data_IF_712200026662
#
_entry.id   IF_712200026662
#
_cell.length_a   1.000
_cell.length_b   1.000
_cell.length_c   1.000
_cell.angle_alpha   90.00
_cell.angle_beta   90.00
_cell.angle_gamma   90.00
#
_symmetry.space_group_name_H-M   'P 1'
#
loop_
_entity.id
_entity.type
_entity.pdbx_description
1 polymer ?
#
# COMPACT_ATOMS: atom_id res chain seq x y z
N UNK A 1 5.49 4.76 10.27
CA UNK A 1 5.62 3.88 11.20
C UNK A 1 3.95 3.61 11.13
N UNK A 2 3.12 2.49 11.30
CA UNK A 2 1.90 2.32 11.46
C UNK A 2 1.04 0.87 12.26
N UNK A 3 -0.08 1.02 12.56
CA UNK A 3 -0.53 -0.17 13.23
C UNK A 3 -2.52 0.05 12.96
N UNK A 4 -3.21 -0.78 12.76
CA UNK A 4 -4.04 -0.37 12.60
C UNK A 4 -5.80 -1.71 13.47
N UNK A 5 -6.83 -1.33 14.27
CA UNK A 5 -7.77 -2.41 14.52
C UNK A 5 -8.93 -1.72 13.74
N UNK A 6 -10.13 -2.20 13.22
CA UNK A 6 -11.61 -2.31 13.46
C UNK A 6 -12.43 -1.23 12.95
N UNK A 7 -13.65 -2.09 12.31
CA UNK A 7 -14.18 -1.73 11.17
C UNK A 7 -15.83 -1.44 11.97
N UNK A 8 -17.32 -0.80 11.27
CA UNK A 8 -17.56 -0.51 9.88
C UNK A 8 -18.05 1.39 10.28
N UNK A 9 -18.94 1.91 9.78
CA UNK A 9 -19.74 1.46 7.58
C UNK A 9 -20.09 2.71 7.58
N UNK A 10 -20.86 2.74 5.73
CA UNK A 10 -22.14 3.64 5.61
C UNK A 10 -21.98 4.44 4.15
N UNK A 11 -22.62 4.47 3.45
CA UNK A 11 -22.42 5.11 1.76
C UNK A 11 -23.65 5.31 1.16
N UNK A 12 -23.49 6.48 0.30
CA UNK A 12 -24.58 6.70 -0.99
C UNK A 12 -23.43 7.94 -1.83
N UNK A 13 -24.34 7.65 -3.00
CA UNK A 13 -23.74 8.02 -4.51
C UNK A 13 -24.40 9.26 -4.80
N UNK A 14 -23.13 9.88 -5.82
CA UNK A 14 -23.75 10.91 -7.28
C UNK A 14 -22.52 11.02 -8.63
N UNK A 15 -22.62 10.61 -9.45
CA UNK A 15 -22.74 11.52 -10.80
C UNK A 15 -21.26 11.49 -11.29
N UNK A 16 -20.91 11.41 -12.84
CA UNK A 16 -19.95 11.74 -13.64
C UNK A 16 -20.61 12.59 -14.70
N UNK A 17 -19.30 12.61 -15.94
CA UNK A 17 -19.24 13.33 -17.56
C UNK A 17 -18.23 13.26 -18.16
N UNK A 18 -18.28 13.27 -19.69
CA UNK A 18 -17.42 12.81 -20.64
C UNK A 18 -16.55 12.44 -21.18
N UNK A 19 -16.15 11.59 -21.72
CA UNK A 19 -14.55 11.82 -21.98
C UNK A 19 -14.28 11.66 -23.41
N UNK A 20 -13.84 12.75 -24.10
CA UNK A 20 -13.31 12.24 -25.29
C UNK A 20 -11.56 12.96 -25.97
N UNK A 21 -10.94 13.54 -24.97
CA UNK A 21 -9.74 14.59 -25.37
C UNK A 21 -8.53 13.72 -24.62
N UNK A 22 -8.54 12.24 -24.10
CA UNK A 22 -7.75 11.79 -22.96
C UNK A 22 -6.48 11.04 -23.62
N UNK A 23 -6.90 10.13 -24.70
CA UNK A 23 -6.01 9.00 -25.08
C UNK A 23 -4.81 9.28 -25.17
N UNK A 24 -4.30 10.39 -26.25
CA UNK A 24 -3.20 10.62 -26.95
C UNK A 24 -1.46 10.86 -26.53
N UNK A 25 -1.65 10.72 -24.68
CA UNK A 25 0.05 10.46 -24.14
C UNK A 25 -0.36 9.30 -23.56
N UNK A 26 0.06 8.16 -23.94
CA UNK A 26 0.58 7.12 -23.19
C UNK A 26 1.78 6.98 -22.03
N UNK A 27 1.70 6.93 -21.17
CA UNK A 27 3.23 7.27 -19.92
C UNK A 27 3.18 5.54 -19.59
N UNK A 28 4.55 4.58 -19.38
CA UNK A 28 4.60 3.78 -19.02
C UNK A 28 4.34 3.49 -18.15
N UNK A 29 3.80 4.62 -16.78
CA UNK A 29 3.21 3.96 -14.92
C UNK A 29 2.07 4.26 -15.09
N UNK A 30 0.85 4.21 -16.05
CA UNK A 30 -0.58 4.65 -15.78
C UNK A 30 -1.30 3.23 -14.86
N UNK A 31 -1.16 3.39 -14.06
CA UNK A 31 -2.53 2.73 -14.04
C UNK A 31 -4.12 2.79 -14.35
N UNK A 32 -4.74 1.80 -14.37
CA UNK A 32 -6.22 1.99 -15.41
C UNK A 32 -6.70 2.81 -15.04
N UNK A 33 -7.69 4.02 -15.87
CA UNK A 33 -8.82 4.98 -15.25
C UNK A 33 -9.81 3.86 -15.26
N UNK A 34 -11.35 3.83 -14.56
CA UNK A 34 -12.17 3.19 -14.54
C UNK A 34 -13.22 2.90 -15.78
N UNK A 35 -13.54 1.96 -16.00
CA UNK A 35 -14.13 1.92 -17.15
C UNK A 35 -15.46 0.65 -16.95
N UNK A 36 -17.07 1.03 -17.08
CA UNK A 36 -17.45 -0.07 -16.90
C UNK A 36 -17.60 -1.29 -15.93
N UNK A 37 -18.61 -0.80 -15.10
CA UNK A 37 -19.09 -2.63 -14.01
C UNK A 37 -19.99 -3.03 -14.53
N UNK A 38 -19.91 -4.07 -14.86
CA UNK A 38 -21.37 -5.32 -15.38
C UNK A 38 -21.77 -5.88 -14.12
N UNK A 39 -22.66 -6.38 -13.77
CA UNK A 39 -23.13 -6.62 -12.59
C UNK A 39 -23.19 -8.20 -12.80
N UNK A 40 -22.89 -8.82 -12.10
CA UNK A 40 -22.82 -10.42 -11.53
C UNK A 40 -23.97 -10.81 -10.91
N UNK A 41 -25.18 -11.55 -11.43
CA UNK A 41 -25.83 -12.36 -10.76
C UNK A 41 -25.61 -12.62 -9.25
N UNK A 42 -26.66 -13.17 -8.36
CA UNK A 42 -26.23 -14.31 -7.20
C UNK A 42 -27.73 -15.03 -6.99
N UNK A 43 -28.09 -15.87 -7.51
CA UNK A 43 -28.77 -17.10 -7.07
C UNK A 43 -28.10 -17.39 -5.26
N UNK A 44 -28.96 -17.65 -4.41
CA UNK A 44 -28.85 -18.74 -2.86
C UNK A 44 -29.67 -19.67 -3.64
N UNK A 45 -28.89 -20.49 -3.43
CA UNK A 45 -29.49 -22.07 -2.74
C UNK A 45 -29.43 -22.22 -1.35
N UNK A 46 -30.15 -23.38 -1.02
CA UNK A 46 -30.08 -23.37 0.50
C UNK A 46 -30.84 -24.89 1.15
N UNK A 47 -29.89 -25.69 1.31
CA UNK A 47 -29.71 -27.29 1.52
C UNK A 47 -29.44 -27.12 3.17
N UNK A 48 -29.94 -28.64 3.88
CA UNK A 48 -29.94 -28.58 4.79
C UNK A 48 -29.82 -30.05 5.75
N UNK A 49 -28.76 -29.93 6.87
CA UNK A 49 -28.70 -31.09 7.74
C UNK A 49 -28.06 -32.65 7.80
N UNK A 50 -27.02 -32.29 8.22
CA UNK A 50 -26.96 -32.99 9.43
C UNK A 50 -26.24 -34.85 9.50
N UNK A 51 -25.60 -35.33 9.35
CA UNK A 51 -25.15 -36.75 9.99
C UNK A 51 -23.80 -36.83 10.73
N UNK A 52 -23.66 -37.76 12.06
CA UNK A 52 -22.51 -37.52 12.63
C UNK A 52 -21.90 -38.99 12.33
N UNK A 53 -20.47 -39.39 12.06
CA UNK A 53 -19.83 -40.97 12.55
C UNK A 53 -18.91 -40.17 12.52
N UNK A 54 -18.12 -41.22 13.43
CA UNK A 54 -16.95 -41.34 13.95
C UNK A 54 -15.91 -41.77 13.31
N UNK A 55 -14.43 -41.22 12.85
CA UNK A 55 -13.40 -41.81 12.51
C UNK A 55 -12.33 -41.34 13.43
N UNK A 56 -10.89 -42.03 13.20
CA UNK A 56 -9.89 -41.71 13.71
C UNK A 56 -8.64 -40.87 12.64
N UNK A 57 -8.23 -39.72 13.30
CA UNK A 57 -7.57 -38.65 12.77
C UNK A 57 -6.24 -39.14 12.34
N UNK A 58 -6.19 -39.17 11.15
CA UNK A 58 -4.71 -39.61 10.73
C UNK A 58 -3.73 -38.22 11.00
N UNK A 59 -2.70 -37.88 11.27
CA UNK A 59 -1.69 -37.22 12.03
C UNK A 59 -1.37 -36.10 10.81
N UNK A 60 -1.90 -34.71 11.57
CA UNK A 60 -2.12 -33.20 10.33
C UNK A 60 -0.87 -33.26 9.63
N UNK A 61 -0.55 -33.24 8.16
CA UNK A 61 0.27 -32.96 7.64
C UNK A 61 -0.15 -31.34 7.53
N UNK A 62 0.64 -30.17 8.23
CA UNK A 62 0.38 -29.35 8.30
C UNK A 62 0.82 -28.24 6.39
N UNK A 63 -0.99 -28.82 5.75
CA UNK A 63 -1.28 -27.81 4.48
C UNK A 63 -1.24 -26.84 4.97
N UNK A 64 0.35 -25.73 4.78
CA UNK A 64 0.18 -24.15 4.48
C UNK A 64 -0.46 -23.85 3.58
N UNK A 65 -2.20 -23.38 4.18
CA UNK A 65 -2.60 -21.99 3.34
C UNK A 65 -2.02 -20.99 3.40
N UNK A 66 -1.50 -21.01 1.90
CA UNK A 66 -0.80 -19.82 1.41
C UNK A 66 -2.09 -18.57 1.54
N UNK A 67 -1.96 -18.08 2.78
CA UNK A 67 -2.83 -16.94 3.13
C UNK A 67 -2.48 -15.79 1.83
N UNK A 68 -3.82 -15.45 0.65
CA UNK A 68 -3.62 -14.71 -0.14
C UNK A 68 -4.08 -13.45 0.04
N UNK A 69 -4.10 -13.31 1.64
CA UNK A 69 -4.33 -11.62 1.88
C UNK A 69 -3.41 -11.56 2.95
N UNK A 70 -2.83 -10.17 3.05
CA UNK A 70 -1.50 -9.59 3.61
C UNK A 70 -1.58 -10.04 5.62
N UNK A 71 -0.20 -9.18 5.86
CA UNK A 71 -0.72 -9.71 7.32
C UNK A 71 -1.32 -8.48 8.02
N UNK A 72 -2.39 -8.87 8.92
CA UNK A 72 -3.79 -7.52 9.14
C UNK A 72 -3.33 -7.34 10.88
N UNK A 73 -1.88 -7.85 10.95
CA UNK A 73 -1.11 -7.50 12.41
C UNK A 73 -0.46 -6.26 11.77
N UNK A 74 0.52 -6.01 13.32
CA UNK A 74 1.31 -4.97 13.44
C UNK A 74 3.16 -5.59 12.69
N UNK A 75 3.60 -4.45 12.29
CA UNK A 75 5.03 -4.74 11.38
C UNK A 75 5.89 -5.48 12.37
N UNK A 76 5.82 -5.38 13.67
CA UNK A 76 6.87 -5.93 14.55
C UNK A 76 6.35 -7.66 14.93
N UNK A 77 5.21 -7.85 14.64
CA UNK A 77 4.42 -9.15 14.74
C UNK A 77 4.49 -9.90 13.34
N UNK A 78 4.59 -9.19 12.16
CA UNK A 78 4.91 -9.69 10.83
C UNK A 78 6.45 -10.22 11.04
N UNK A 79 7.46 -9.50 11.75
CA UNK A 79 8.72 -10.34 11.84
C UNK A 79 8.84 -11.35 12.29
N UNK A 80 7.87 -11.17 13.85
CA UNK A 80 8.38 -12.61 14.59
C UNK A 80 7.69 -13.76 13.78
N UNK A 81 6.87 -13.45 13.08
CA UNK A 81 6.06 -14.39 11.79
C UNK A 81 7.24 -14.66 10.74
N UNK A 82 7.61 -13.99 10.33
CA UNK A 82 8.79 -14.46 9.80
C UNK A 82 10.32 -15.27 10.45
N UNK A 83 10.61 -14.59 11.74
CA UNK A 83 11.64 -14.97 12.55
C UNK A 83 11.45 -16.76 13.09
N UNK A 84 9.87 -16.88 13.93
CA UNK A 84 9.02 -18.24 13.77
C UNK A 84 8.95 -19.28 12.24
N UNK A 85 8.92 -18.81 11.20
CA UNK A 85 8.56 -19.60 10.25
C UNK A 85 7.06 -19.96 9.64
N UNK A 86 6.55 -19.08 10.68
CA UNK A 86 4.76 -18.93 10.37
C UNK A 86 4.47 -18.33 9.02
N UNK A 87 4.95 -17.21 8.43
CA UNK A 87 5.23 -16.60 7.21
C UNK A 87 6.59 -16.63 6.97
N UNK A 88 6.95 -16.28 5.30
CA UNK A 88 8.20 -15.89 4.62
C UNK A 88 7.78 -14.42 4.34
N UNK A 89 8.87 -13.60 4.03
CA UNK A 89 9.22 -12.40 3.39
C UNK A 89 8.18 -12.57 1.85
N UNK A 90 8.52 -13.73 1.15
CA UNK A 90 8.41 -13.44 -0.46
C UNK A 90 7.09 -14.36 -0.41
N UNK A 91 6.46 -15.06 0.34
CA UNK A 91 5.16 -15.12 0.93
C UNK A 91 3.98 -13.82 1.10
N UNK A 92 4.48 -13.26 2.16
CA UNK A 92 3.86 -11.85 2.39
C UNK A 92 3.97 -10.79 0.89
N UNK A 93 5.15 -10.73 0.45
CA UNK A 93 5.24 -9.68 -0.22
C UNK A 93 4.12 -10.16 -1.95
N UNK A 94 4.40 -11.16 -1.78
CA UNK A 94 3.58 -11.98 -3.05
C UNK A 94 1.88 -11.97 -2.35
N UNK A 95 1.74 -11.77 -1.64
CA UNK A 95 0.27 -11.47 -1.20
C UNK A 95 -0.31 -9.82 -0.73
N UNK A 96 0.44 -8.76 -0.52
CA UNK A 96 0.39 -7.33 -0.79
C UNK A 96 0.53 -7.28 -2.30
N UNK A 97 1.14 -7.43 -2.98
CA UNK A 97 0.91 -7.41 -4.55
C UNK A 97 -0.83 -7.95 -5.04
N UNK A 98 -0.83 -8.95 -4.75
CA UNK A 98 -2.28 -9.45 -4.82
C UNK A 98 -3.17 -9.12 -4.40
N UNK A 99 -3.61 -8.39 -3.29
CA UNK A 99 -3.86 -7.45 -2.21
C UNK A 99 -4.11 -5.90 -3.45
N UNK A 100 -2.81 -5.32 -3.74
CA UNK A 100 -3.01 -4.29 -4.48
C UNK A 100 -3.54 -4.42 -5.91
N UNK A 101 -3.49 -5.48 -6.41
CA UNK A 101 -3.95 -5.92 -7.65
C UNK A 101 -5.75 -5.66 -7.79
N UNK A 102 -6.15 -6.20 -6.07
CA UNK A 102 -7.05 -6.47 -6.13
C UNK A 102 -8.16 -4.73 -5.83
N UNK A 103 -7.23 -4.34 -5.12
CA UNK A 103 -7.72 -2.99 -4.65
C UNK A 103 -8.20 -1.91 -5.60
N UNK A 104 -9.79 -1.46 -5.60
CA UNK A 104 -10.48 -0.21 -6.02
C UNK A 104 -9.82 0.78 -5.18
N UNK A 105 -8.44 1.12 -4.50
CA UNK A 105 -8.61 2.06 -3.37
C UNK A 105 -7.63 3.18 -4.31
N UNK A 106 -6.58 2.31 -5.44
CA UNK A 106 -5.76 3.19 -6.33
C UNK A 106 -4.08 3.86 -5.19
N UNK A 107 -4.44 3.53 -4.51
CA UNK A 107 -3.66 3.82 -3.41
C UNK A 107 -1.88 3.43 -3.62
N UNK A 108 -1.44 3.20 -4.73
CA UNK A 108 0.34 2.57 -5.70
C UNK A 108 -0.28 3.01 -7.18
N UNK A 109 1.04 4.24 -7.22
CA UNK A 109 1.43 4.46 -8.16
C UNK A 109 2.98 3.72 -8.89
N UNK A 110 3.46 3.14 -8.40
CA UNK A 110 4.49 2.24 -9.12
C UNK A 110 4.75 1.41 -8.01
N UNK A 111 5.08 -0.01 -9.02
CA UNK A 111 5.35 -1.22 -7.96
C UNK A 111 6.72 -2.22 -8.91
N UNK A 112 7.98 -1.88 -8.45
CA UNK A 112 9.17 -2.80 -9.12
C UNK A 112 9.17 -4.24 -8.91
N UNK A 113 8.16 -5.19 -9.16
CA UNK A 113 7.61 -6.08 -8.53
C UNK A 113 8.75 -6.91 -8.42
N UNK A 114 10.01 -7.24 -9.73
CA UNK A 114 11.01 -8.18 -9.65
C UNK A 114 11.87 -7.92 -9.06
N UNK A 115 12.44 -6.68 -8.48
CA UNK A 115 13.10 -5.93 -7.72
C UNK A 115 12.93 -6.16 -6.58
N UNK A 116 11.85 -6.34 -6.02
CA UNK A 116 11.09 -6.66 -4.46
C UNK A 116 11.00 -7.68 -4.13
N UNK A 117 10.85 -8.57 -5.25
CA UNK A 117 10.29 -10.02 -4.95
C UNK A 117 11.85 -10.30 -4.55
N UNK A 118 12.93 -10.40 -5.56
CA UNK A 118 14.09 -10.67 -5.07
C UNK A 118 15.07 -10.40 -4.05
N UNK A 119 14.67 -8.94 -3.42
CA UNK A 119 14.88 -8.86 -2.21
C UNK A 119 14.13 -9.22 -0.95
N UNK A 120 13.06 -9.73 -1.11
CA UNK A 120 12.23 -10.52 -0.04
C UNK A 120 12.84 -11.78 -0.38
N UNK A 121 13.44 -12.11 -1.53
CA UNK A 121 13.72 -13.78 -1.15
C UNK A 121 15.10 -13.86 -0.27
N UNK A 122 15.44 -12.82 -0.47
CA UNK A 122 17.31 -12.47 0.11
C UNK A 122 16.92 -11.68 1.44
N UNK A 123 16.44 -11.59 2.03
CA UNK A 123 15.79 -10.61 3.20
C UNK A 123 16.00 -11.44 4.47
N UNK A 124 17.31 -10.19 5.15
CA UNK A 124 17.82 -10.81 6.47
C UNK A 124 16.81 -10.38 7.07
N UNK A 125 15.88 -11.49 7.59
CA UNK A 125 15.39 -11.74 9.12
C UNK A 125 15.72 -11.25 10.59
N UNK A 126 17.23 -11.31 10.46
CA UNK A 126 17.25 -10.73 11.92
C UNK A 126 17.35 -8.86 12.30
N UNK A 127 17.60 -8.57 10.92
CA UNK A 127 16.76 -6.69 11.17
C UNK A 127 15.48 -6.73 11.63
N UNK A 128 15.52 -5.09 11.95
CA UNK A 128 14.31 -4.72 12.82
C UNK A 128 13.23 -4.96 11.73
N UNK A 129 13.45 -4.95 10.86
CA UNK A 129 12.14 -4.76 9.46
C UNK A 129 12.58 -5.69 8.48
N UNK A 130 13.30 -6.81 8.70
CA UNK A 130 13.92 -7.98 8.00
C UNK A 130 12.91 -8.43 7.10
N UNK A 131 12.62 -7.97 5.95
CA UNK A 131 11.79 -8.58 5.27
C UNK A 131 10.33 -8.08 4.92
N UNK A 132 10.28 -6.85 5.69
CA UNK A 132 8.68 -6.20 5.67
C UNK A 132 8.79 -5.85 4.63
N UNK A 133 7.26 -6.05 3.43
CA UNK A 133 7.09 -4.65 2.67
C UNK A 133 6.48 -3.50 2.87
N UNK A 134 7.04 -2.45 2.09
CA UNK A 134 6.68 -1.20 3.09
C UNK A 134 6.70 -0.08 2.03
N UNK A 135 5.56 0.35 1.89
CA UNK A 135 5.01 1.73 0.57
C UNK A 135 5.84 2.66 0.85
N UNK A 136 6.37 3.37 -0.22
CA UNK A 136 6.86 4.60 -0.45
C UNK A 136 6.26 5.46 -0.49
N UNK A 137 6.12 7.03 -0.15
CA UNK A 137 5.24 8.06 -0.45
C UNK A 137 5.89 8.76 -1.73
N UNK A 138 5.67 8.60 -3.08
CA UNK A 138 5.86 8.98 -4.09
C UNK A 138 6.89 10.40 -3.86
N UNK A 139 6.84 11.09 -3.19
CA UNK A 139 7.61 12.54 -2.75
C UNK A 139 9.10 12.02 -2.21
N UNK A 140 9.29 10.82 -1.52
CA UNK A 140 11.08 10.29 -1.06
C UNK A 140 11.13 9.90 -2.45
N UNK A 141 12.51 10.18 -2.80
CA UNK A 141 13.12 9.52 -3.74
C UNK A 141 13.64 8.02 -3.87
N UNK A 142 13.99 7.36 -4.18
CA UNK A 142 14.34 6.23 -4.76
C UNK A 142 15.14 5.96 -5.76
N UNK A 143 16.71 5.36 -5.80
CA UNK A 143 17.39 5.64 -7.52
C UNK A 143 16.35 4.21 -8.24
N UNK A 144 16.07 5.38 -9.81
CA UNK A 144 15.85 4.10 -10.57
C UNK A 144 14.64 4.18 -10.56
N UNK A 145 13.57 4.60 -9.48
CA UNK A 145 11.56 4.79 -9.15
C UNK A 145 11.54 6.02 -10.07
N UNK A 146 10.00 6.03 -10.35
CA UNK A 146 9.54 7.42 -10.67
C UNK A 146 9.96 8.46 -9.90
N UNK A 147 10.04 9.51 -10.26
CA UNK A 147 10.14 11.03 -9.43
C UNK A 147 9.47 12.15 -10.10
N UNK A 148 8.23 11.58 -9.75
CA UNK A 148 7.04 12.42 -11.13
C UNK A 148 6.65 13.76 -9.82
N UNK A 149 6.92 13.87 -8.41
CA UNK A 149 6.08 14.99 -7.74
C UNK A 149 4.49 14.81 -7.50
N UNK A 150 3.83 13.46 -8.47
CA UNK A 150 2.75 13.39 -8.43
C UNK A 150 2.12 14.36 -9.55
N UNK A 151 2.97 14.84 -10.44
CA UNK A 151 3.22 16.17 -11.31
C UNK A 151 3.22 15.60 -12.52
N UNK A 152 2.19 16.38 -13.75
CA UNK A 152 1.95 15.79 -15.37
C UNK A 152 3.30 16.33 -15.87
N UNK A 153 4.11 17.43 -15.39
CA UNK A 153 5.47 18.07 -16.29
C UNK A 153 6.59 17.34 -15.66
N UNK A 154 6.35 16.31 -14.71
CA UNK A 154 7.51 15.28 -14.30
C UNK A 154 6.87 13.92 -14.55
N UNK A 155 6.64 13.36 -15.21
CA UNK A 155 5.85 12.21 -15.53
C UNK A 155 6.56 11.19 -16.38
N UNK A 156 7.87 11.70 -16.62
CA UNK A 156 8.95 11.30 -17.75
C UNK A 156 10.54 11.40 -16.29
N UNK A 157 10.29 11.76 -15.08
CA UNK A 157 11.66 11.99 -14.43
C UNK A 157 11.37 10.27 -13.42
N UNK A 158 12.99 10.06 -13.32
CA UNK A 158 13.38 9.10 -12.88
C UNK A 158 14.58 9.39 -11.98
N UNK A 159 14.21 8.85 -10.22
CA UNK A 159 15.18 9.77 -9.40
C UNK A 159 16.94 8.92 -9.65
N UNK A 160 17.54 10.12 -9.95
CA UNK A 160 19.21 9.39 -9.55
C UNK A 160 19.30 9.25 -8.48
N UNK A 161 18.81 9.01 -7.48
CA UNK A 161 19.75 8.78 -6.21
C UNK A 161 18.26 8.01 -5.05
N UNK A 162 18.65 7.90 -3.97
CA UNK A 162 17.76 7.23 -3.07
C UNK A 162 17.85 7.63 -1.89
N UNK A 163 16.35 8.89 -1.03
CA UNK A 163 16.74 9.49 0.29
C UNK A 163 17.77 8.99 1.60
N UNK A 164 18.11 9.51 2.22
CA UNK A 164 19.01 9.06 3.30
C UNK A 164 17.74 8.29 4.23
N UNK A 165 16.50 8.60 4.04
CA UNK A 165 15.44 7.70 4.99
C UNK A 165 15.62 6.52 4.54
N UNK A 166 15.00 6.26 3.43
CA UNK A 166 14.58 5.41 2.30
C UNK A 166 15.94 4.15 2.49
N UNK A 167 17.23 4.75 1.89
CA UNK A 167 18.54 3.97 2.53
C UNK A 167 18.76 3.81 3.63
N UNK A 168 18.07 4.06 5.00
CA UNK A 168 18.29 3.30 5.98
C UNK A 168 17.07 2.01 6.00
N UNK A 169 15.47 2.61 5.26
CA UNK A 169 14.71 1.72 5.78
C UNK A 169 15.34 0.22 5.16
N UNK A 170 16.05 0.15 3.88
CA UNK A 170 16.81 -0.80 3.40
C UNK A 170 17.60 -1.36 4.18
N UNK A 171 18.91 -0.87 4.80
CA UNK A 171 19.98 -1.32 4.89
C UNK A 171 20.30 -1.17 6.36
N UNK A 172 19.35 -0.59 7.25
CA UNK A 172 19.57 -0.59 8.64
C UNK A 172 18.17 -1.22 9.25
N UNK A 173 16.90 -1.16 8.51
CA UNK A 173 15.81 -1.66 8.76
C UNK A 173 15.62 -3.17 7.93
N UNK A 174 16.23 -3.24 7.09
CA UNK A 174 16.31 -4.66 6.47
C UNK A 174 14.54 -5.15 5.38
N UNK A 175 14.16 -3.79 5.43
CA UNK A 175 12.61 -3.27 5.14
C UNK A 175 12.88 -4.09 3.11
N UNK A 176 11.47 -4.01 3.34
CA UNK A 176 11.96 -4.24 1.44
C UNK A 176 10.47 -3.46 0.84
N UNK A 177 10.78 -2.89 -0.44
CA UNK A 177 10.40 -1.39 -0.91
C UNK A 177 9.29 -2.24 -1.89
N UNK A 178 8.21 -2.43 -1.81
CA UNK A 178 7.09 -2.76 -2.16
C UNK A 178 6.68 -1.73 -3.34
N UNK A 179 6.44 -0.73 -3.12
CA UNK A 179 6.43 0.12 -4.09
C UNK A 179 6.50 2.13 -3.67
N UNK A 180 5.75 2.99 -4.99
CA UNK A 180 5.42 4.41 -4.20
C UNK A 180 3.92 4.10 -4.40
N UNK A 181 3.65 4.49 -3.13
CA UNK A 181 2.40 5.07 -2.51
C UNK A 181 1.81 6.43 -3.43
N UNK A 182 0.67 6.74 -3.85
CA UNK A 182 0.19 7.36 -4.73
C UNK A 182 0.43 9.27 -3.18
N UNK A 183 0.55 10.08 -4.09
CA UNK A 183 0.65 11.86 -3.05
C UNK A 183 -0.35 12.61 -4.13
N UNK A 184 -0.23 14.16 -2.79
CA UNK A 184 -0.99 15.01 -3.80
C UNK A 184 0.25 15.29 -4.88
N UNK A 185 -0.19 16.37 -5.49
CA UNK A 185 0.23 17.03 -6.53
C UNK A 185 1.89 17.94 -5.61
N UNK A 186 3.10 18.12 -5.62
CA UNK A 186 4.37 18.89 -5.19
C UNK A 186 3.97 18.44 -2.99
N UNK A 187 3.14 17.56 -3.07
CA UNK A 187 3.11 17.67 -1.42
C UNK A 187 1.71 18.52 -1.19
N UNK A 188 1.14 19.57 -2.05
CA UNK A 188 0.77 20.70 -1.48
C UNK A 188 -0.89 20.60 -0.75
N UNK A 189 -1.47 19.97 -1.01
CA UNK A 189 -2.89 19.66 -0.93
C UNK A 189 -3.08 18.51 0.11
N UNK A 190 -4.34 18.78 0.84
CA UNK A 190 -4.59 18.06 1.72
C UNK A 190 -5.98 16.71 1.30
N UNK A 191 -5.18 16.39 -0.07
CA UNK A 191 -6.30 15.36 -0.61
C UNK A 191 -5.47 14.99 -1.70
N UNK A 192 -5.08 13.51 -1.69
CA UNK A 192 -4.91 12.58 -2.91
C UNK A 192 -5.26 12.24 -3.77
N UNK A 193 -5.76 13.15 -4.93
CA UNK A 193 -5.71 12.95 -6.00
C UNK A 193 -5.31 13.91 -6.88
N UNK A 194 -4.73 13.43 -8.18
CA UNK A 194 -3.89 14.42 -9.36
C UNK A 194 -4.16 13.93 -11.18
N UNK A 195 -3.98 14.80 -11.81
CA UNK A 195 -3.79 14.39 -12.94
C UNK A 195 -3.49 13.05 -13.67
N UNK A 196 -2.05 12.90 -12.97
CA UNK A 196 -1.24 11.58 -13.40
C UNK A 196 -1.93 10.45 -12.93
N UNK A 197 -2.46 9.98 -11.45
CA UNK A 197 -3.03 8.57 -10.77
C UNK A 197 -4.06 8.88 -10.80
N UNK A 198 -5.36 10.15 -10.85
CA UNK A 198 -6.41 9.62 -10.37
C UNK A 198 -6.52 10.21 -9.43
N UNK A 199 -7.45 9.80 -8.46
CA UNK A 199 -8.17 10.05 -7.13
C UNK A 199 -7.59 8.56 -6.24
N UNK A 200 -7.49 8.37 -5.04
CA UNK A 200 -6.96 7.86 -4.08
C UNK A 200 -8.27 7.86 -3.11
N UNK A 201 -8.82 6.56 -2.79
CA UNK A 201 -9.95 6.65 -1.53
C UNK A 201 -9.91 6.24 -0.92
N UNK A 202 -10.53 6.16 -0.09
CA UNK A 202 -10.75 6.06 1.91
C UNK A 202 -11.14 5.12 1.80
N UNK A 203 -10.37 3.79 2.97
CA UNK A 203 -10.92 2.58 2.85
C UNK A 203 -12.02 2.67 3.84
N UNK A 204 -12.71 3.40 4.48
CA UNK A 204 -13.60 3.25 5.11
C UNK A 204 -14.95 3.63 4.45
N UNK A 205 -14.69 4.50 3.98
CA UNK A 205 -15.99 4.88 2.55
C UNK A 205 -15.21 5.23 1.40
N UNK A 206 -15.37 4.42 -0.21
CA UNK A 206 -14.55 5.27 -1.60
C UNK A 206 -15.62 6.27 -1.97
N UNK A 207 -16.20 7.07 -1.23
CA UNK A 207 -16.85 8.01 -1.67
C UNK A 207 -15.97 9.31 -0.99
N UNK A 208 -14.96 9.25 -0.02
CA UNK A 208 -14.67 10.21 0.57
C UNK A 208 -12.99 10.25 0.42
N UNK A 209 -12.14 11.40 0.82
CA UNK A 209 -11.02 11.04 0.62
C UNK A 209 -10.30 10.81 1.73
N UNK A 210 -9.04 9.62 1.60
CA UNK A 210 -8.03 9.49 2.66
C UNK A 210 -7.42 10.89 3.18
N UNK A 211 -7.57 12.27 2.74
CA UNK A 211 -7.00 12.64 3.33
C UNK A 211 -5.53 13.39 1.88
N UNK A 212 -4.76 14.44 2.86
CA UNK A 212 -3.28 14.39 2.00
C UNK A 212 -2.57 15.04 2.66
N UNK A 213 -1.15 15.27 2.02
CA UNK A 213 -0.88 14.45 0.79
C UNK A 213 0.07 13.47 1.09
N UNK A 214 -0.26 12.45 1.91
CA UNK A 214 0.39 10.48 1.64
C UNK A 214 -0.99 10.28 1.98
N UNK A 215 -2.17 10.60 1.38
CA UNK A 215 -3.59 10.04 0.88
C UNK A 215 -2.96 7.97 0.81
N UNK A 216 -2.64 7.93 -0.30
CA UNK A 216 -2.04 6.77 -0.35
C UNK A 216 -1.00 5.97 0.68
N UNK A 217 0.03 6.30 1.66
CA UNK A 217 0.00 6.15 2.32
C UNK A 217 -0.75 5.49 3.68
N UNK A 218 -2.03 6.56 3.68
CA UNK A 218 -2.85 6.47 4.42
C UNK A 218 -3.59 4.89 4.12
N UNK A 219 -4.39 5.36 2.65
CA UNK A 219 -5.02 4.05 2.56
C UNK A 219 -4.45 2.98 2.08
N UNK A 220 -3.23 2.40 1.72
CA UNK A 220 -2.23 1.28 1.59
C UNK A 220 -2.57 0.83 3.16
N UNK A 221 -2.29 1.39 4.05
CA UNK A 221 -1.90 0.99 5.20
C UNK A 221 -3.90 0.34 6.06
N UNK A 222 -4.58 1.71 5.48
CA UNK A 222 -6.07 1.26 6.56
C UNK A 222 -6.34 0.10 5.43
N UNK A 223 -6.31 0.46 4.69
CA UNK A 223 -6.91 -0.44 3.44
C UNK A 223 -6.21 -2.39 3.61
N UNK A 224 -5.12 -2.52 4.45
CA UNK A 224 -5.11 -3.83 4.80
C UNK A 224 -3.54 -4.29 3.13
N UNK A 225 -3.26 -3.10 2.88
CA UNK A 225 -2.03 -3.28 1.79
C UNK A 225 -0.77 -3.66 1.93
N UNK A 226 -0.33 -3.22 3.26
CA UNK A 226 1.39 -3.12 3.81
C UNK A 226 0.80 -2.29 5.59
N UNK A 227 1.49 -3.23 6.06
CA UNK A 227 1.47 -3.37 7.29
C UNK A 227 2.28 -1.74 8.03
N UNK A 228 2.64 -1.24 7.50
CA UNK A 228 3.86 0.01 7.16
C UNK A 228 4.30 0.63 6.30
N UNK A 229 4.16 2.18 5.46
CA UNK A 229 4.51 2.94 4.89
C UNK A 229 5.51 4.75 4.97
N UNK A 230 6.20 4.83 4.35
CA UNK A 230 6.76 6.01 4.69
C UNK A 230 5.64 7.15 4.48
N UNK A 231 5.90 8.34 4.64
CA UNK A 231 5.34 9.85 4.18
C UNK A 231 6.35 11.13 5.06
N UNK A 232 5.82 11.87 4.29
CA UNK A 232 6.18 13.64 4.35
C UNK A 232 4.81 14.28 4.67
N UNK A 233 5.13 15.31 6.13
CA UNK A 233 4.37 15.80 6.80
C UNK A 233 4.86 17.79 6.37
N UNK A 234 4.74 18.27 5.79
CA UNK A 234 4.88 20.11 5.84
C UNK A 234 3.63 20.25 6.58
N UNK A 235 2.92 20.48 6.63
CA UNK A 235 1.70 21.17 7.53
C UNK A 235 0.50 20.55 8.51
N UNK A 236 0.60 18.76 8.34
CA UNK A 236 -0.10 17.87 8.61
C UNK A 236 0.02 16.83 7.50
N UNK A 237 0.92 16.48 6.48
CA UNK A 237 0.53 16.00 5.63
C UNK A 237 0.61 14.17 5.97
N UNK A 238 1.16 14.01 7.12
CA UNK A 238 0.96 12.57 7.68
C UNK A 238 -0.39 12.20 8.18
N UNK A 239 -0.32 13.39 9.57
CA UNK A 239 -1.44 13.55 10.13
C UNK A 239 -3.00 13.55 10.22
N UNK A 240 -2.82 14.08 8.59
CA UNK A 240 -4.64 14.56 8.63
C UNK A 240 -4.93 13.00 7.60
N UNK A 241 -3.79 12.41 6.51
CA UNK A 241 -4.59 11.57 6.30
C UNK A 241 -4.75 10.38 7.51
N UNK A 242 -3.45 10.32 8.41
CA UNK A 242 -3.58 9.46 9.61
C UNK A 242 -5.38 9.75 9.97
N UNK A 243 -5.47 10.55 10.68
CA UNK A 243 -7.19 10.88 11.47
C UNK A 243 -8.43 10.41 9.87
N UNK A 244 -7.98 11.13 8.73
CA UNK A 244 -8.90 10.62 8.15
C UNK A 244 -9.06 8.93 7.75
N UNK A 245 -8.01 7.99 7.53
CA UNK A 245 -8.01 6.72 7.98
C UNK A 245 -8.02 5.99 9.07
N UNK A 246 -8.29 6.27 10.48
CA UNK A 246 -8.17 6.06 11.79
C UNK A 246 -7.04 5.38 12.29
N UNK A 247 -5.77 5.50 11.61
CA UNK A 247 -4.26 5.44 11.82
C UNK A 247 -3.54 5.94 12.92
N UNK A 248 -2.45 5.55 13.37
CA UNK A 248 -1.47 6.47 14.20
C UNK A 248 -0.45 6.91 13.31
N UNK A 249 -0.61 8.23 12.93
CA UNK A 249 0.59 8.34 12.22
C UNK A 249 1.62 9.62 12.92
N UNK A 250 2.80 9.55 13.12
CA UNK A 250 3.69 10.08 13.25
C UNK A 250 4.42 11.37 12.60
N UNK A 251 4.45 12.42 13.00
CA UNK A 251 5.52 13.72 12.60
C UNK A 251 6.54 13.98 13.41
N UNK A 252 7.84 13.27 12.93
CA UNK A 252 9.02 13.54 14.18
C UNK A 252 9.22 15.08 14.34
N UNK A 253 10.31 15.52 15.64
CA UNK A 253 10.24 16.95 15.31
C UNK A 253 11.50 17.14 14.46
N UNK A 254 11.31 18.48 13.48
CA UNK A 254 12.25 19.07 12.44
C UNK A 254 13.52 18.70 12.91
N UNK A 255 14.58 18.31 11.77
CA UNK A 255 15.65 17.91 11.55
C UNK A 255 15.41 16.22 12.26
N UNK A 256 14.58 15.69 13.11
CA UNK A 256 14.70 14.47 13.53
C UNK A 256 14.92 13.31 12.21
N UNK A 257 14.25 13.38 11.23
CA UNK A 257 14.45 12.51 10.15
C UNK A 257 15.46 13.57 8.87
N UNK A 258 16.11 12.84 8.23
CA UNK A 258 16.97 13.80 6.87
C UNK A 258 16.38 13.91 5.89
N UNK A 259 16.28 15.01 5.45
CA UNK A 259 15.75 14.75 3.98
C UNK A 259 17.01 14.71 2.80
N UNK A 260 18.02 14.73 3.32
CA UNK A 260 19.34 14.45 2.17
C UNK A 260 19.55 13.19 1.35
N UNK A 261 19.63 13.51 -0.08
CA UNK A 261 20.86 14.59 -0.28
C UNK A 261 20.04 15.53 -0.42
N UNK A 262 19.05 16.06 -0.66
CA UNK A 262 18.39 17.33 -0.80
C UNK A 262 17.94 18.21 0.84
N UNK A 263 17.38 19.39 0.56
CA UNK A 263 16.90 20.30 1.71
C UNK A 263 16.07 21.46 1.20
#
# INVERSE_FOLDING_TARGET
MWIAPGSPAGSSDMGCGSDEDRERRGYPWRCRLYGERTAIDRSIDDDKRNRRSTASEPSATIVRHMANTPWLGDSCSLVEAFRSGERSPAEELQATYDAIDASDLNAFAYTPREEAMRAAEQADISLPFGGVPIGVKELDSVAGWPATEACVVFADHVATHTSVMIDRMVTQGGAVLAGQTTSSEFGGVNLTRTVLHGATLNPWNTAHTPGGSSGGTGAAVAGGLVTIASGGDGGGSIRIPAGFTGLFGLKATFGRIPRAPRT
#
